data_IF_610768678030
#
_entry.id   IF_610768678030
#
_cell.length_a   1.000
_cell.length_b   1.000
_cell.length_c   1.000
_cell.angle_alpha   90.00
_cell.angle_beta   90.00
_cell.angle_gamma   90.00
#
_symmetry.space_group_name_H-M   'P 1'
#
loop_
_entity.id
_entity.type
_entity.pdbx_description
1 polymer ?
#
# COMPACT_ATOMS: atom_id res chain seq x y z
N UNK A 1 -6.72 6.63 16.91
CA UNK A 1 -6.24 7.48 17.59
C UNK A 1 -4.22 7.81 17.36
N UNK A 2 -3.77 6.51 17.39
CA UNK A 2 -2.20 6.59 17.70
C UNK A 2 -1.85 6.56 16.35
N UNK A 3 -2.38 5.97 14.94
CA UNK A 3 -2.34 6.49 13.61
C UNK A 3 -2.27 7.48 13.23
N UNK A 4 -3.18 8.61 13.55
CA UNK A 4 -3.62 9.80 12.81
C UNK A 4 -1.99 10.11 13.89
N UNK A 5 -1.99 10.58 15.20
CA UNK A 5 -1.57 10.91 15.99
C UNK A 5 0.78 11.00 15.65
N UNK A 6 0.43 10.17 14.55
CA UNK A 6 1.57 9.83 13.96
C UNK A 6 1.87 10.39 12.30
N UNK A 7 0.79 10.77 11.75
CA UNK A 7 0.87 11.30 10.51
C UNK A 7 0.79 12.50 10.81
N UNK A 8 0.01 13.48 11.64
CA UNK A 8 0.34 14.71 12.65
C UNK A 8 1.58 15.35 12.67
N UNK A 9 2.24 14.31 13.18
CA UNK A 9 3.69 14.59 13.81
C UNK A 9 5.05 14.49 12.35
N UNK A 10 4.18 13.50 11.41
CA UNK A 10 5.57 13.68 10.04
C UNK A 10 4.84 15.12 9.12
N UNK A 11 4.00 15.57 9.36
CA UNK A 11 4.04 16.84 8.87
C UNK A 11 4.78 18.42 9.30
N UNK A 12 5.02 18.02 10.91
CA UNK A 12 6.18 18.51 11.31
C UNK A 12 7.28 18.23 11.64
N UNK A 13 7.96 17.34 10.91
CA UNK A 13 9.14 16.94 10.43
C UNK A 13 9.75 16.40 11.68
N UNK A 14 9.11 16.02 13.03
CA UNK A 14 9.99 15.80 14.32
C UNK A 14 9.80 14.40 14.36
N UNK A 15 9.61 13.37 13.82
CA UNK A 15 9.73 12.33 13.64
C UNK A 15 10.83 11.80 12.94
N UNK A 16 11.07 12.33 12.33
CA UNK A 16 12.29 11.70 10.90
C UNK A 16 13.23 12.44 11.90
N UNK A 17 13.54 13.55 12.43
CA UNK A 17 14.67 13.95 13.18
C UNK A 17 14.99 13.25 14.01
N UNK A 18 14.43 12.64 14.76
CA UNK A 18 14.55 11.25 15.88
C UNK A 18 15.02 10.34 15.69
N UNK A 19 15.07 9.87 14.12
CA UNK A 19 15.65 8.95 13.34
C UNK A 19 14.22 7.69 13.83
N UNK A 20 13.16 7.79 13.43
CA UNK A 20 11.76 7.30 13.61
C UNK A 20 11.32 7.73 11.81
N UNK A 21 11.23 5.71 11.33
CA UNK A 21 10.04 6.08 10.08
C UNK A 21 9.03 5.78 10.52
N UNK A 22 8.03 5.85 9.53
CA UNK A 22 6.96 5.41 9.17
C UNK A 22 6.47 4.53 8.09
N UNK A 23 6.26 3.62 7.69
CA UNK A 23 5.80 2.80 6.67
C UNK A 23 4.70 2.20 6.98
N UNK A 24 3.65 2.60 5.86
CA UNK A 24 2.35 2.10 5.63
C UNK A 24 2.71 1.18 4.82
N UNK A 25 2.21 -0.24 4.88
CA UNK A 25 2.44 -1.51 4.29
C UNK A 25 1.12 -2.67 3.86
N UNK A 26 0.62 -2.65 2.00
CA UNK A 26 -0.73 -3.22 2.06
C UNK A 26 -0.34 -4.29 0.90
N UNK A 27 -1.52 -4.79 0.26
CA UNK A 27 -1.51 -6.12 -0.57
C UNK A 27 -2.02 -5.75 -1.11
N UNK A 28 -1.94 -5.92 -2.85
CA UNK A 28 -2.82 -6.08 -3.93
C UNK A 28 -3.14 -7.37 -4.68
N UNK A 29 -3.71 -8.14 -4.07
CA UNK A 29 -3.84 -9.71 -4.68
C UNK A 29 -4.50 -9.71 -5.80
N UNK A 30 -4.43 -10.68 -6.47
CA UNK A 30 -4.70 -11.37 -7.66
C UNK A 30 -5.23 -10.28 -9.19
N UNK A 31 -4.69 -9.07 -8.88
CA UNK A 31 -3.98 -8.16 -10.56
C UNK A 31 -4.34 -9.19 -11.52
N UNK A 32 -5.21 -8.95 -12.34
CA UNK A 32 -4.98 -9.70 -13.60
C UNK A 32 -4.11 -9.14 -14.97
N UNK A 33 -3.65 -10.40 -15.17
CA UNK A 33 -2.60 -10.49 -15.97
C UNK A 33 -3.97 -10.43 -17.86
N UNK A 34 -3.55 -9.53 -18.08
CA UNK A 34 -4.87 -9.43 -19.66
C UNK A 34 -3.80 -9.02 -20.85
N UNK A 35 -3.98 -9.87 -21.98
CA UNK A 35 -3.44 -9.70 -23.15
C UNK A 35 -4.97 -9.35 -24.13
N UNK A 36 -4.89 -8.11 -24.65
CA UNK A 36 -6.24 -8.12 -25.52
C UNK A 36 -6.00 -8.20 -26.38
N UNK A 37 -6.56 -9.07 -27.16
CA UNK A 37 -6.77 -9.78 -28.34
C UNK A 37 -6.77 -8.69 -30.20
N UNK A 38 -7.37 -7.56 -29.47
CA UNK A 38 -7.02 -6.40 -30.61
C UNK A 38 -6.85 -5.08 -30.57
N UNK A 39 -6.02 -4.46 -31.24
CA UNK A 39 -5.67 -3.46 -30.33
C UNK A 39 -6.81 -2.45 -30.18
N UNK A 40 -6.36 -1.40 -29.14
CA UNK A 40 -7.02 0.02 -29.27
C UNK A 40 -7.93 0.59 -30.07
N UNK A 41 -8.86 0.93 -30.45
CA UNK A 41 -8.97 1.83 -31.69
C UNK A 41 -8.86 3.15 -30.88
N UNK A 42 -7.98 4.43 -31.15
CA UNK A 42 -7.82 5.87 -30.77
C UNK A 42 -8.52 6.07 -31.28
N UNK A 43 -9.06 7.40 -30.49
CA UNK A 43 -10.20 8.43 -30.15
C UNK A 43 -9.76 9.89 -31.76
N UNK A 44 -11.09 9.55 -32.75
CA UNK A 44 -10.61 10.32 -33.84
C UNK A 44 -12.01 11.58 -33.63
N UNK A 45 -11.64 12.14 -34.77
CA UNK A 45 -12.70 13.10 -34.68
C UNK A 45 -14.24 12.61 -35.04
N UNK A 46 -15.31 12.92 -34.34
CA UNK A 46 -16.43 12.27 -34.65
C UNK A 46 -16.40 10.88 -33.70
N UNK A 47 -15.46 10.17 -33.66
CA UNK A 47 -15.19 8.84 -32.93
C UNK A 47 -14.56 8.72 -32.10
N UNK A 48 -15.24 7.92 -30.57
CA UNK A 48 -15.12 7.29 -29.71
C UNK A 48 -13.70 6.58 -29.60
N UNK A 49 -13.08 6.60 -28.46
CA UNK A 49 -12.00 5.39 -28.23
C UNK A 49 -12.72 4.16 -28.24
N UNK A 50 -12.43 2.95 -29.05
CA UNK A 50 -13.22 1.45 -28.78
C UNK A 50 -12.29 1.06 -28.20
N UNK A 51 -12.17 0.48 -26.93
CA UNK A 51 -11.10 -0.85 -26.52
C UNK A 51 -11.91 -2.46 -26.56
N UNK A 52 -11.46 -3.22 -27.17
CA UNK A 52 -11.49 -4.52 -26.80
C UNK A 52 -12.49 -5.24 -25.56
N UNK A 53 -13.12 -6.03 -25.64
CA UNK A 53 -13.69 -6.48 -24.97
C UNK A 53 -13.12 -8.03 -24.56
N UNK A 54 -12.59 -8.55 -25.77
CA UNK A 54 -11.99 -9.86 -25.70
C UNK A 54 -10.55 -9.72 -25.31
N UNK A 55 -10.42 -10.75 -24.35
CA UNK A 55 -8.93 -10.97 -23.82
C UNK A 55 -8.33 -12.26 -23.06
N UNK A 56 -7.18 -12.51 -23.17
CA UNK A 56 -6.45 -13.55 -22.91
C UNK A 56 -5.91 -13.30 -21.19
N UNK A 57 -6.47 -14.39 -20.78
CA UNK A 57 -5.72 -14.27 -19.06
C UNK A 57 -4.48 -15.08 -19.58
N UNK A 58 -3.11 -14.44 -18.44
CA UNK A 58 -2.34 -14.72 -18.31
C UNK A 58 -1.59 -15.19 -17.29
N UNK A 59 -2.85 -15.13 -16.11
CA UNK A 59 -2.81 -15.32 -14.70
C UNK A 59 -2.79 -14.34 -13.91
N UNK A 60 -2.51 -14.02 -12.74
CA UNK A 60 -2.75 -13.13 -11.63
C UNK A 60 -1.17 -12.89 -11.13
N UNK A 61 -0.80 -11.45 -10.46
CA UNK A 61 0.13 -10.73 -9.66
C UNK A 61 -0.11 -10.54 -8.38
N UNK A 62 0.30 -10.83 -7.62
CA UNK A 62 -0.33 -10.47 -6.01
C UNK A 62 1.14 -8.92 -5.87
N UNK A 63 0.74 -8.26 -5.63
CA UNK A 63 1.65 -7.08 -5.30
C UNK A 63 1.38 -6.24 -3.89
N UNK A 64 2.92 -6.20 -3.57
CA UNK A 64 2.89 -5.55 -1.95
C UNK A 64 3.63 -4.64 -2.28
N UNK A 65 2.92 -3.69 -1.81
CA UNK A 65 3.33 -2.15 -1.35
C UNK A 65 3.65 -1.91 -0.12
N UNK A 66 5.04 -1.16 -0.30
CA UNK A 66 5.03 -0.11 0.93
C UNK A 66 5.43 1.33 0.96
N UNK A 67 4.53 2.43 1.95
CA UNK A 67 4.54 3.49 1.27
C UNK A 67 5.65 4.40 2.52
N UNK A 68 6.73 4.78 1.86
CA UNK A 68 7.38 5.47 3.41
C UNK A 68 6.58 6.86 3.55
N UNK A 69 5.87 7.01 4.86
CA UNK A 69 4.97 8.50 4.92
C UNK A 69 5.86 9.38 4.33
N UNK A 70 6.67 9.70 4.94
CA UNK A 70 7.26 11.04 5.33
C UNK A 70 7.90 11.76 3.68
N UNK A 71 8.21 11.19 2.57
CA UNK A 71 8.68 10.96 1.40
C UNK A 71 7.79 10.72 0.12
N UNK A 72 6.44 9.64 0.60
CA UNK A 72 5.80 9.31 -0.24
C UNK A 72 6.35 8.71 -1.09
N UNK A 73 7.83 7.76 -0.88
CA UNK A 73 8.31 7.09 -2.05
C UNK A 73 7.30 5.57 -1.67
N UNK A 74 6.99 5.02 -2.98
CA UNK A 74 7.39 3.48 -2.90
C UNK A 74 8.17 2.55 -3.01
N UNK A 75 8.02 1.19 -2.26
CA UNK A 75 8.72 -0.04 -2.35
C UNK A 75 7.44 -0.93 -3.02
N UNK A 76 7.64 -1.66 -3.95
CA UNK A 76 7.18 -2.80 -4.51
C UNK A 76 7.85 -4.13 -4.84
N UNK A 77 7.27 -4.77 -4.56
CA UNK A 77 7.36 -6.26 -4.77
C UNK A 77 6.62 -7.65 -5.19
N UNK A 78 6.31 -8.10 -6.19
CA UNK A 78 5.01 -9.17 -6.75
C UNK A 78 5.38 -10.28 -6.08
N UNK A 79 4.51 -10.62 -5.75
CA UNK A 79 4.56 -12.40 -4.71
C UNK A 79 4.21 -12.90 -5.24
N UNK A 80 4.52 -14.44 -5.50
CA UNK A 80 4.01 -15.56 -5.83
C UNK A 80 2.66 -15.93 -5.18
N UNK A 81 2.28 -15.65 -3.92
CA UNK A 81 1.74 -16.12 -3.34
C UNK A 81 1.13 -14.85 -2.37
N UNK A 82 -0.20 -14.68 -1.90
CA UNK A 82 -0.85 -13.86 -1.21
C UNK A 82 -1.10 -14.41 0.42
N UNK A 83 -0.29 -15.04 0.94
CA UNK A 83 -0.03 -15.59 2.42
C UNK A 83 1.23 -15.34 3.45
N UNK A 84 0.92 -15.57 4.80
CA UNK A 84 1.96 -15.35 5.43
C UNK A 84 3.43 -15.82 5.00
N UNK A 85 3.68 -16.64 4.28
CA UNK A 85 5.05 -17.37 3.90
C UNK A 85 5.57 -16.63 3.54
N UNK A 86 5.23 -15.57 1.74
CA UNK A 86 5.34 -14.55 1.06
C UNK A 86 5.79 -13.62 1.52
N UNK A 87 4.64 -12.76 2.50
CA UNK A 87 4.63 -11.61 3.23
C UNK A 87 5.47 -11.42 4.20
N UNK A 88 5.97 -12.40 5.36
CA UNK A 88 7.26 -12.04 6.13
C UNK A 88 8.35 -11.90 5.83
N UNK A 89 8.80 -12.57 4.30
CA UNK A 89 10.27 -12.20 3.69
C UNK A 89 9.89 -10.79 3.01
N UNK A 90 8.89 -10.68 2.60
CA UNK A 90 8.64 -9.21 1.91
C UNK A 90 8.89 -7.91 2.83
N UNK A 91 8.35 -8.20 4.23
CA UNK A 91 8.50 -7.20 4.91
C UNK A 91 9.76 -7.31 5.37
N UNK A 92 10.38 -8.32 5.53
CA UNK A 92 12.17 -7.96 6.12
C UNK A 92 12.78 -7.24 4.46
N UNK A 93 12.50 -7.76 3.33
CA UNK A 93 13.07 -6.75 2.57
C UNK A 93 12.73 -5.17 2.50
N UNK A 94 11.73 -5.06 2.59
CA UNK A 94 10.93 -3.56 2.78
C UNK A 94 11.92 -2.69 3.49
N UNK A 95 12.39 -3.49 5.00
CA UNK A 95 12.42 -2.89 6.05
C UNK A 95 14.21 -2.80 6.29
N UNK A 96 14.66 -3.42 5.14
CA UNK A 96 16.16 -3.44 5.28
C UNK A 96 16.53 -2.28 4.63
N UNK A 97 16.49 -1.06 4.14
CA UNK A 97 16.86 0.01 3.57
C UNK A 97 16.66 1.49 5.22
N UNK A 98 16.18 0.96 5.76
CA UNK A 98 15.83 1.43 6.84
C UNK A 98 16.47 0.88 8.43
N UNK A 99 17.41 0.10 8.10
CA UNK A 99 18.78 -0.49 9.44
C UNK A 99 19.24 0.55 9.94
N UNK A 100 19.46 2.05 9.69
CA UNK A 100 19.87 3.04 10.43
C UNK A 100 18.81 3.73 11.31
N UNK A 101 17.27 3.50 11.28
CA UNK A 101 16.57 3.97 11.82
C UNK A 101 16.42 3.66 13.27
N UNK A 102 16.85 4.78 14.29
CA UNK A 102 16.41 3.57 15.72
C UNK A 102 14.92 3.30 16.12
N UNK A 103 13.78 3.66 15.31
CA UNK A 103 12.64 3.24 15.50
C UNK A 103 11.86 3.18 14.23
N UNK A 104 11.24 1.65 13.84
CA UNK A 104 10.12 1.97 12.70
C UNK A 104 8.94 1.52 13.39
N UNK A 105 8.18 2.20 12.60
CA UNK A 105 6.61 2.40 12.86
C UNK A 105 6.10 1.40 11.22
N UNK A 106 5.35 0.17 11.66
CA UNK A 106 4.92 -0.54 10.48
C UNK A 106 3.42 -0.48 10.67
N UNK A 107 2.71 0.35 9.59
CA UNK A 107 1.01 0.67 9.41
C UNK A 107 1.23 -0.58 8.70
N UNK A 108 -0.13 -1.78 9.05
CA UNK A 108 -0.35 -2.69 8.05
C UNK A 108 -2.20 -3.34 8.83
N UNK A 109 -2.89 -3.34 8.01
CA UNK A 109 -4.25 -4.09 7.89
C UNK A 109 -4.25 -5.35 9.01
N UNK A 110 -5.71 -5.84 9.31
CA UNK A 110 -6.19 -6.88 10.30
C UNK A 110 -6.05 -7.91 9.44
N UNK A 111 -5.89 -7.88 7.91
CA UNK A 111 -5.74 -9.14 7.36
C UNK A 111 -5.09 -10.69 7.90
N UNK A 112 -5.75 -11.77 8.30
CA UNK A 112 -5.56 -13.13 8.57
C UNK A 112 -3.93 -13.82 8.50
N UNK A 113 -3.59 -13.10 7.01
CA UNK A 113 -2.10 -13.54 6.98
C UNK A 113 -1.32 -12.31 7.69
N UNK A 114 -1.83 -11.76 8.33
CA UNK A 114 -0.64 -10.13 9.09
C UNK A 114 -1.48 -10.80 10.15
N UNK A 115 -1.77 -11.02 10.85
CA UNK A 115 -2.12 -12.05 12.67
C UNK A 115 -2.45 -13.09 12.59
N UNK A 116 -1.59 -13.80 11.97
CA UNK A 116 -1.53 -15.06 12.62
C UNK A 116 -0.67 -15.27 13.36
N UNK A 117 -0.42 -16.40 14.00
CA UNK A 117 0.57 -16.75 15.03
C UNK A 117 1.94 -16.60 14.65
N UNK A 118 2.23 -17.40 13.34
CA UNK A 118 3.76 -17.51 13.03
C UNK A 118 3.82 -15.57 12.42
N UNK A 119 2.57 -15.16 11.89
CA UNK A 119 3.28 -13.76 11.59
C UNK A 119 3.60 -12.97 12.84
N UNK A 120 2.40 -13.19 13.99
CA UNK A 120 2.72 -12.40 15.40
C UNK A 120 4.19 -12.75 15.85
N UNK A 121 4.71 -13.94 15.73
CA UNK A 121 6.19 -14.51 15.94
C UNK A 121 7.37 -13.86 15.41
N UNK A 122 6.99 -13.76 14.34
CA UNK A 122 7.99 -12.89 13.37
C UNK A 122 8.02 -11.70 13.63
N UNK A 123 6.89 -10.74 13.60
CA UNK A 123 7.08 -9.49 14.58
C UNK A 123 7.18 -9.50 15.79
N UNK A 124 7.53 -10.38 16.60
CA UNK A 124 8.09 -10.32 18.02
C UNK A 124 9.74 -10.55 18.01
N UNK A 125 10.31 -11.43 16.95
CA UNK A 125 11.40 -11.32 17.01
C UNK A 125 12.13 -10.09 16.00
N UNK A 126 11.70 -8.72 14.81
CA UNK A 126 11.79 -7.75 15.11
C UNK A 126 11.98 -6.92 15.99
N UNK A 127 11.05 -7.03 17.41
CA UNK A 127 11.08 -6.14 18.01
C UNK A 127 12.54 -6.27 18.84
N UNK A 128 13.05 -5.19 19.68
CA UNK A 128 11.83 -3.84 19.37
C UNK A 128 11.91 -2.39 18.87
N UNK A 129 12.77 -2.31 18.34
CA UNK A 129 13.25 -1.54 16.84
C UNK A 129 11.78 -1.52 15.82
N UNK A 130 11.15 -2.60 15.19
CA UNK A 130 9.57 -2.53 14.86
C UNK A 130 8.89 -2.35 15.60
N UNK A 131 7.60 -1.14 15.56
CA UNK A 131 6.35 -1.41 16.18
C UNK A 131 5.64 -1.31 15.21
N UNK A 132 5.03 -3.10 15.14
CA UNK A 132 3.85 -2.52 14.11
C UNK A 132 2.74 -2.29 14.76
N UNK A 133 1.61 -1.62 13.66
CA UNK A 133 0.26 -0.76 14.41
C UNK A 133 -0.65 -1.29 13.15
N UNK A 134 -1.24 -2.04 13.71
CA UNK A 134 -2.75 -2.48 13.18
C UNK A 134 -3.65 -1.56 13.36
N UNK A 135 -4.41 -1.42 11.41
CA UNK A 135 -5.45 -0.62 11.12
C UNK A 135 -6.71 -1.23 12.38
N UNK A 136 -7.74 -0.32 12.70
CA UNK A 136 -8.93 -0.88 13.76
C UNK A 136 -9.55 -1.94 12.20
N UNK A 137 -10.35 -2.90 12.75
CA UNK A 137 -11.56 -3.38 12.23
C UNK A 137 -12.47 -2.05 11.48
N UNK A 138 -12.47 -1.96 10.33
CA UNK A 138 -13.36 -1.45 9.29
C UNK A 138 -12.56 0.05 8.96
N UNK A 139 -11.08 -0.16 9.63
CA UNK A 139 -10.65 1.18 9.68
C UNK A 139 -8.99 1.10 8.15
N UNK A 140 -9.52 0.27 7.44
CA UNK A 140 -8.67 -0.06 6.64
C UNK A 140 -7.99 1.60 5.50
N UNK A 141 -8.97 2.44 5.30
CA UNK A 141 -8.79 3.86 5.22
C UNK A 141 -7.22 4.42 5.86
N UNK A 142 -7.09 3.95 7.23
CA UNK A 142 -6.00 4.65 7.77
C UNK A 142 -4.61 3.94 6.92
N UNK A 143 -4.91 3.52 6.23
CA UNK A 143 -3.53 3.07 5.50
C UNK A 143 -2.93 3.83 4.51
N UNK A 144 -2.13 4.56 4.61
CA UNK A 144 -2.31 5.19 3.37
C UNK A 144 -1.74 4.23 2.36
N UNK A 145 -0.62 3.55 2.67
CA UNK A 145 -0.56 2.02 1.38
C UNK A 145 -1.70 1.50 0.01
N UNK A 146 -2.97 2.32 0.91
CA UNK A 146 -4.54 1.59 0.05
C UNK A 146 -5.03 2.83 -0.82
N UNK A 147 -4.39 3.97 -0.64
CA UNK A 147 -4.35 5.19 -1.24
C UNK A 147 -3.31 5.33 -2.27
N UNK A 148 -2.30 4.94 -1.99
CA UNK A 148 -0.81 4.45 -2.78
C UNK A 148 -1.14 3.28 -3.95
N UNK A 149 -1.96 2.05 -3.94
CA UNK A 149 -2.46 1.28 -4.63
C UNK A 149 -3.28 1.64 -5.26
N UNK A 150 -4.08 2.37 -5.21
CA UNK A 150 -5.53 3.16 -6.01
C UNK A 150 -4.65 4.04 -7.23
N UNK A 151 -4.00 5.18 -6.39
CA UNK A 151 -3.02 6.00 -7.45
C UNK A 151 -2.12 5.35 -8.37
N UNK A 152 -1.31 4.37 -7.90
CA UNK A 152 -0.20 3.50 -8.96
C UNK A 152 -1.44 2.61 -9.82
N UNK A 153 -2.49 1.65 -9.11
CA UNK A 153 -3.50 1.08 -10.22
C UNK A 153 -4.05 1.89 -11.20
N UNK A 154 -4.23 3.05 -11.01
CA UNK A 154 -4.74 4.06 -12.11
C UNK A 154 -4.16 4.57 -12.89
N UNK A 155 -2.89 5.12 -12.58
CA UNK A 155 -1.73 5.53 -13.39
C UNK A 155 -1.40 4.33 -14.18
N UNK A 156 -0.58 3.59 -13.93
CA UNK A 156 -0.12 2.48 -14.29
C UNK A 156 -0.67 0.61 -14.93
N UNK A 157 -1.96 0.51 -14.26
CA UNK A 157 -2.37 -0.57 -14.89
C UNK A 157 -3.27 -0.57 -15.48
N UNK A 158 -4.18 0.08 -14.91
CA UNK A 158 -5.70 0.17 -15.72
C UNK A 158 -5.85 -0.07 -16.75
N UNK A 159 -4.73 0.53 -18.03
CA UNK A 159 -4.97 0.39 -19.56
C UNK A 159 -3.71 -0.75 -19.93
N UNK A 160 -3.24 -1.82 -18.72
CA UNK A 160 -2.10 -2.37 -19.49
C UNK A 160 -2.59 -3.37 -20.27
N UNK A 161 -2.04 -3.64 -20.92
CA UNK A 161 -1.93 -4.96 -22.53
C UNK A 161 -0.27 -6.40 -21.68
N UNK A 162 -0.52 -6.99 -21.17
CA UNK A 162 0.59 -7.88 -20.72
C UNK A 162 0.33 -9.01 -21.32
N UNK A 163 1.58 -10.02 -22.29
CA UNK A 163 1.06 -11.32 -23.41
C UNK A 163 2.10 -12.05 -21.68
N UNK A 164 2.30 -11.47 -20.68
CA UNK A 164 3.04 -12.54 -20.08
C UNK A 164 2.96 -12.18 -18.46
N UNK A 165 3.30 -12.87 -17.30
CA UNK A 165 3.07 -12.34 -16.35
C UNK A 165 4.47 -11.59 -15.75
N UNK A 166 5.65 -12.57 -16.68
CA UNK A 166 6.72 -11.91 -16.31
C UNK A 166 6.83 -10.14 -16.92
N UNK A 167 6.59 -9.91 -17.88
CA UNK A 167 6.15 -8.66 -18.39
C UNK A 167 5.21 -7.54 -17.78
N UNK A 168 4.30 -7.89 -16.72
CA UNK A 168 3.56 -7.48 -16.08
C UNK A 168 4.25 -7.03 -14.91
N UNK A 169 5.40 -8.08 -14.19
CA UNK A 169 6.20 -8.14 -13.15
C UNK A 169 7.30 -7.04 -13.19
N UNK A 170 8.07 -7.41 -14.57
CA UNK A 170 8.97 -6.05 -15.06
C UNK A 170 8.38 -4.83 -15.26
N UNK A 171 6.76 -4.23 -15.72
CA UNK A 171 5.91 -3.03 -15.86
C UNK A 171 6.36 -2.31 -14.67
N UNK A 172 5.38 -3.40 -13.57
CA UNK A 172 5.50 -3.29 -11.73
C UNK A 172 7.14 -2.68 -11.32
N UNK A 173 7.90 -3.22 -11.30
CA UNK A 173 8.92 -2.69 -10.79
C UNK A 173 9.77 -1.47 -11.86
N UNK A 174 9.30 -1.14 -12.99
CA UNK A 174 9.92 0.36 -13.73
C UNK A 174 9.21 0.65 -13.41
N UNK A 175 7.89 0.70 -13.51
CA UNK A 175 6.76 1.95 -12.75
C UNK A 175 6.67 2.62 -11.53
N UNK A 176 7.53 1.27 -10.36
CA UNK A 176 7.89 2.08 -9.75
C UNK A 176 8.81 2.47 -9.56
N UNK A 177 10.30 2.44 -10.25
CA UNK A 177 11.24 3.95 -10.15
C UNK A 177 10.24 5.38 -10.67
N UNK A 178 9.89 4.98 -11.98
CA UNK A 178 9.19 6.26 -12.12
C UNK A 178 8.11 6.79 -11.56
N UNK A 179 7.36 6.27 -10.97
CA UNK A 179 6.39 6.56 -9.57
C UNK A 179 7.18 7.26 -8.55
N UNK A 180 8.56 7.03 -8.06
CA UNK A 180 9.43 7.44 -6.79
C UNK A 180 10.13 8.93 -7.28
N UNK A 181 10.57 8.88 -9.09
CA UNK A 181 11.23 10.35 -9.95
C UNK A 181 10.33 11.09 -9.76
N UNK A 182 8.59 10.24 -9.81
CA UNK A 182 8.07 11.74 -10.49
C UNK A 182 6.76 11.95 -9.65
N UNK A 183 6.47 11.15 -9.23
CA UNK A 183 5.25 11.52 -8.42
C UNK A 183 5.19 11.40 -6.85
N UNK A 184 6.74 10.70 -6.21
CA UNK A 184 6.76 10.77 -4.87
C UNK A 184 7.09 12.22 -4.03
N UNK A 185 5.57 12.34 -3.44
CA UNK A 185 5.55 13.31 -2.12
C UNK A 185 4.56 12.49 -0.94
N UNK A 186 4.74 13.17 0.17
CA UNK A 186 3.80 13.08 1.51
C UNK A 186 2.63 13.13 0.72
N UNK A 187 1.92 12.31 1.22
CA UNK A 187 0.21 12.05 1.37
C UNK A 187 -0.40 13.29 1.98
N UNK A 188 -1.36 14.26 1.56
CA UNK A 188 -1.77 15.23 2.33
C UNK A 188 -3.28 14.88 3.17
N UNK A 189 -3.18 14.53 4.24
CA UNK A 189 -3.80 13.82 5.17
C UNK A 189 -4.70 14.66 5.68
N UNK A 190 -6.27 14.71 5.26
CA UNK A 190 -7.08 15.64 5.85
C UNK A 190 -7.47 15.35 7.09
N UNK A 191 -7.43 14.26 7.72
CA UNK A 191 -8.08 13.54 9.44
C UNK A 191 -6.93 13.75 10.33
N UNK A 192 -7.04 14.43 11.06
CA UNK A 192 -6.16 14.81 12.48
C UNK A 192 -6.92 13.99 13.28
N UNK A 193 -6.42 13.93 14.64
CA UNK A 193 -6.80 13.54 16.37
C UNK A 193 -7.87 14.08 16.32
N UNK A 194 -7.88 15.66 15.86
CA UNK A 194 -8.69 16.69 16.64
C UNK A 194 -10.27 16.44 15.83
N UNK A 195 -10.39 16.06 14.64
CA UNK A 195 -11.51 15.96 13.95
C UNK A 195 -11.99 14.96 13.95
N UNK A 196 -11.21 13.41 13.83
CA UNK A 196 -11.49 12.31 14.52
C UNK A 196 -11.99 12.23 16.07
N UNK A 197 -11.87 12.71 17.12
CA UNK A 197 -12.67 13.03 18.26
C UNK A 197 -13.58 13.81 18.17
N UNK A 198 -13.92 15.28 17.34
CA UNK A 198 -14.73 15.88 16.82
C UNK A 198 -15.99 14.82 16.02
N UNK A 199 -15.95 14.02 15.30
CA UNK A 199 -16.32 12.91 14.58
C UNK A 199 -16.80 12.18 15.68
N UNK A 200 -16.46 11.70 16.16
CA UNK A 200 -16.98 10.42 17.32
C UNK A 200 -18.00 11.04 18.12
N UNK A 201 -17.55 12.28 18.75
CA UNK A 201 -18.42 12.87 19.46
C UNK A 201 -19.79 12.96 18.85
N UNK A 202 -19.76 13.46 17.84
CA UNK A 202 -20.78 13.76 17.19
C UNK A 202 -21.83 12.95 16.67
N UNK A 203 -21.15 11.93 16.14
CA UNK A 203 -22.29 11.06 15.66
C UNK A 203 -22.39 9.82 16.30
N UNK A 204 -24.23 10.05 16.86
CA UNK A 204 -24.64 9.35 17.41
C UNK A 204 -24.69 7.87 16.91
N UNK A 205 -24.81 7.19 17.72
CA UNK A 205 -24.43 5.18 17.31
C UNK A 205 -23.26 4.96 17.19
N UNK A 206 -22.43 5.30 17.24
CA UNK A 206 -20.91 4.79 16.90
C UNK A 206 -19.78 4.52 18.06
N UNK A 207 -20.59 4.47 19.37
CA UNK A 207 -20.10 4.07 20.96
C UNK A 207 -21.41 2.64 20.81
N UNK A 208 -20.49 1.66 20.22
CA UNK A 208 -20.68 0.39 20.31
C UNK A 208 -19.66 -0.55 20.57
N UNK A 209 -18.61 -0.30 21.26
CA UNK A 209 -17.10 -1.13 20.92
C UNK A 209 -17.90 -1.52 22.15
N UNK A 210 -17.98 -2.85 22.31
CA UNK A 210 -18.07 -4.29 22.88
C UNK A 210 -16.45 -4.27 23.68
N UNK A 211 -16.53 -3.86 25.16
CA UNK A 211 -15.71 -4.56 26.03
C UNK A 211 -15.97 -5.62 25.86
#
# INVERSE_FOLDING_TARGET
LKILWYYERIETRSVWQRGEVIICADEKPNIQVLERMMPTQPMRSGQIERQEFEYKRHGTVNLMTGLIVYNGRMWAECLDKNDGEHFRPAVRRLLHPYGWAKRIHLIIDNGSSHTSDDTMAFFRELSPRIHVLFTPVDGSWLNQAESLLEAFGERYLLRGNWMSRELMIQHILDSQSDYNQRFAHPFQWEWSCRKFLYWLNNTPGLIRCKT
#
